data_IF_845062506165
#
_entry.id   IF_845062506165
#
_cell.length_a   1.000
_cell.length_b   1.000
_cell.length_c   1.000
_cell.angle_alpha   90.00
_cell.angle_beta   90.00
_cell.angle_gamma   90.00
#
_symmetry.space_group_name_H-M   'P 1'
#
loop_
_entity.id
_entity.type
_entity.pdbx_description
1 polymer ?
#
# COMPACT_ATOMS: atom_id res chain seq x y z
N UNK A 1 -1.86 -18.86 22.75
CA UNK A 1 -1.25 -16.85 22.78
C UNK A 1 -2.47 -16.60 21.92
N UNK A 2 -3.56 -15.84 22.79
CA UNK A 2 -4.38 -14.49 22.04
C UNK A 2 -3.86 -13.29 22.00
N UNK A 3 -4.19 -12.44 20.96
CA UNK A 3 -3.66 -11.28 20.52
C UNK A 3 -4.25 -10.23 21.48
N UNK A 4 -3.77 -9.69 22.66
CA UNK A 4 -3.60 -8.32 23.45
C UNK A 4 -3.64 -7.11 22.30
N UNK A 5 -5.13 -6.96 22.35
CA UNK A 5 -5.23 -5.38 21.83
C UNK A 5 -4.80 -4.47 22.79
N UNK A 6 -3.76 -4.06 22.55
CA UNK A 6 -3.50 -3.01 23.37
C UNK A 6 -3.97 -1.47 23.50
N UNK A 7 -4.89 -0.84 22.41
CA UNK A 7 -5.39 -0.15 22.28
C UNK A 7 -6.62 0.44 21.09
N UNK A 8 -7.11 1.48 21.03
CA UNK A 8 -7.70 1.52 19.99
C UNK A 8 -7.04 3.30 19.11
N UNK A 9 -7.42 3.43 18.02
CA UNK A 9 -7.67 4.75 17.52
C UNK A 9 -9.29 4.87 16.70
N UNK A 10 -9.15 6.25 17.18
CA UNK A 10 -10.32 6.77 16.61
C UNK A 10 -10.59 6.91 15.35
N UNK A 11 -11.33 6.49 15.08
CA UNK A 11 -12.30 6.57 13.51
C UNK A 11 -13.15 8.11 13.19
N UNK A 12 -12.90 9.07 11.82
CA UNK A 12 -13.89 10.14 12.56
C UNK A 12 -14.12 10.56 10.83
N UNK A 13 -15.17 10.89 10.66
CA UNK A 13 -15.63 11.01 8.97
C UNK A 13 -14.83 11.96 8.67
N UNK A 14 -14.19 12.25 7.88
CA UNK A 14 -13.49 13.78 7.53
C UNK A 14 -14.51 14.42 6.73
N UNK A 15 -15.09 14.82 6.14
CA UNK A 15 -16.26 15.36 5.96
C UNK A 15 -17.29 16.20 7.17
N UNK A 16 -16.79 15.23 8.37
CA UNK A 16 -17.87 16.17 9.56
C UNK A 16 -16.99 16.90 10.71
N UNK A 17 -15.76 16.97 10.25
CA UNK A 17 -14.72 17.69 11.41
C UNK A 17 -14.27 18.67 10.69
N UNK A 18 -14.29 20.02 10.67
CA UNK A 18 -13.36 21.21 10.87
C UNK A 18 -12.12 20.96 10.50
N UNK A 19 -11.05 22.26 9.90
CA UNK A 19 -9.61 21.75 10.09
C UNK A 19 -9.24 22.52 10.95
N UNK A 20 -9.96 23.21 12.03
CA UNK A 20 -9.53 23.92 13.62
C UNK A 20 -9.65 22.61 14.35
N UNK A 21 -10.66 22.08 14.55
CA UNK A 21 -10.90 20.53 15.51
C UNK A 21 -10.12 19.40 15.35
N UNK A 22 -9.89 19.14 13.70
CA UNK A 22 -8.60 18.58 13.57
C UNK A 22 -7.43 19.05 13.86
N UNK A 23 -7.00 19.99 14.02
CA UNK A 23 -5.60 20.94 14.59
C UNK A 23 -6.10 20.51 16.49
N UNK A 24 -6.67 21.19 16.62
CA UNK A 24 -6.89 21.17 18.24
C UNK A 24 -6.96 19.84 18.59
N UNK A 25 -7.68 18.50 18.24
CA UNK A 25 -8.09 17.38 18.74
C UNK A 25 -6.62 16.29 18.49
N UNK A 26 -5.99 16.26 17.42
CA UNK A 26 -5.24 15.40 16.86
C UNK A 26 -3.80 16.09 16.71
N UNK A 27 -3.75 16.92 15.41
CA UNK A 27 -2.11 17.37 15.27
C UNK A 27 -1.80 17.87 16.17
N UNK A 28 -2.41 18.69 17.15
CA UNK A 28 -1.25 19.76 18.08
C UNK A 28 -0.89 18.53 19.14
N UNK A 29 -1.81 18.04 18.94
CA UNK A 29 -1.58 16.57 20.28
C UNK A 29 -0.56 15.56 19.53
N UNK A 30 -0.10 15.52 18.76
CA UNK A 30 0.56 14.57 17.60
C UNK A 30 0.01 13.09 18.06
N UNK A 31 -1.60 13.20 17.77
CA UNK A 31 -2.81 11.73 18.08
C UNK A 31 -3.27 11.21 17.60
N UNK A 32 -2.76 9.97 16.71
CA UNK A 32 -3.09 9.06 15.94
C UNK A 32 -5.24 9.33 15.84
N UNK A 33 -5.55 9.25 13.99
CA UNK A 33 -6.44 9.37 13.42
C UNK A 33 -6.81 7.99 12.18
N UNK A 34 -7.87 7.76 12.30
CA UNK A 34 -7.84 7.44 10.81
C UNK A 34 -9.60 8.21 10.71
N UNK A 35 -9.13 9.22 9.49
CA UNK A 35 -9.94 9.44 8.69
C UNK A 35 -10.77 9.29 7.87
N UNK A 36 -11.77 8.77 7.55
CA UNK A 36 -12.88 8.52 6.50
C UNK A 36 -13.63 9.35 5.69
N UNK A 37 -14.23 9.01 4.29
CA UNK A 37 -15.00 10.00 3.55
C UNK A 37 -14.27 10.93 2.57
N UNK A 38 -12.64 10.72 2.90
CA UNK A 38 -12.15 11.93 1.73
C UNK A 38 -11.74 11.08 0.27
N UNK A 39 -11.55 9.71 0.49
CA UNK A 39 -11.44 9.73 -0.79
C UNK A 39 -11.88 8.88 -1.37
N UNK A 40 -13.38 8.64 -1.09
CA UNK A 40 -14.67 8.23 -2.10
C UNK A 40 -14.15 9.16 -3.81
N UNK A 41 -13.76 10.11 -3.82
CA UNK A 41 -13.86 10.39 -5.25
C UNK A 41 -12.16 10.16 -5.83
N UNK A 42 -11.31 9.54 -5.19
CA UNK A 42 -10.28 8.83 -5.80
C UNK A 42 -10.04 8.19 -6.94
N UNK A 43 -9.58 7.88 -7.82
CA UNK A 43 -9.23 7.45 -9.15
C UNK A 43 -8.50 6.17 -8.71
N UNK A 44 -7.90 6.03 -7.20
CA UNK A 44 -7.21 4.93 -7.22
C UNK A 44 -8.28 3.77 -6.53
N UNK A 45 -9.49 4.56 -5.69
CA UNK A 45 -10.46 3.85 -4.82
C UNK A 45 -11.06 3.29 -5.97
N UNK A 46 -11.30 3.18 -7.52
CA UNK A 46 -11.99 2.59 -8.35
C UNK A 46 -11.08 1.53 -9.39
N UNK A 47 -10.38 2.49 -9.55
CA UNK A 47 -9.73 1.41 -10.63
C UNK A 47 -8.74 0.84 -9.93
N UNK A 48 -8.01 1.15 -8.67
CA UNK A 48 -6.84 -0.20 -8.57
C UNK A 48 -7.34 -1.32 -7.74
N UNK A 49 -8.50 -1.19 -6.72
CA UNK A 49 -9.12 -2.12 -6.38
C UNK A 49 -10.49 -2.59 -7.03
N UNK A 50 -11.02 -4.08 -7.10
CA UNK A 50 -12.39 -4.54 -7.28
C UNK A 50 -13.73 -3.98 -6.04
N UNK A 51 -14.78 -4.45 -6.25
CA UNK A 51 -15.75 -4.33 -5.35
C UNK A 51 -15.48 -5.39 -4.59
N UNK A 52 -14.91 -6.52 -4.31
CA UNK A 52 -14.59 -7.19 -3.48
C UNK A 52 -13.07 -6.83 -2.41
N UNK A 53 -12.65 -5.94 -2.76
CA UNK A 53 -12.20 -5.65 -1.87
C UNK A 53 -10.07 -5.74 -2.66
N UNK A 54 -10.25 -6.71 -3.51
CA UNK A 54 -8.75 -7.24 -3.96
C UNK A 54 -8.33 -5.95 -5.11
N UNK A 55 -6.72 -6.17 -4.96
CA UNK A 55 -5.98 -5.05 -5.97
C UNK A 55 -6.64 -5.69 -7.41
N UNK A 56 -6.72 -4.71 -8.19
CA UNK A 56 -6.55 -4.70 -9.91
C UNK A 56 -5.58 -4.98 -10.13
N UNK A 57 -4.52 -5.86 -10.26
CA UNK A 57 -3.31 -6.44 -10.59
C UNK A 57 -3.40 -6.17 -11.90
N UNK A 58 -3.91 -6.37 -13.30
CA UNK A 58 -4.02 -6.58 -14.23
C UNK A 58 -4.29 -4.70 -15.02
N UNK A 59 -5.17 -4.05 -14.56
CA UNK A 59 -4.86 -2.55 -14.65
C UNK A 59 -3.61 -1.94 -14.29
N UNK A 60 -2.48 -2.64 -13.66
CA UNK A 60 -0.97 -2.22 -13.13
C UNK A 60 -0.52 -2.62 -14.32
N UNK A 61 -0.26 -4.00 -14.90
CA UNK A 61 0.61 -4.79 -15.60
C UNK A 61 0.19 -3.99 -16.99
N UNK A 62 -1.51 -3.71 -17.41
CA UNK A 62 -1.27 -3.20 -18.81
C UNK A 62 -1.25 -1.38 -18.66
N UNK A 63 -1.33 -0.76 -17.84
CA UNK A 63 -1.04 0.42 -18.02
C UNK A 63 0.90 1.10 -17.29
N UNK A 64 0.97 0.39 -16.58
CA UNK A 64 2.17 0.87 -15.71
C UNK A 64 3.24 -0.32 -15.76
N UNK A 65 3.17 -1.66 -16.43
CA UNK A 65 3.75 -2.70 -16.76
C UNK A 65 5.28 -2.62 -16.73
N UNK A 66 5.30 -1.52 -17.86
CA UNK A 66 6.61 -0.93 -18.37
C UNK A 66 7.75 -0.27 -17.21
N UNK A 67 7.39 0.39 -16.19
CA UNK A 67 7.66 1.40 -14.95
C UNK A 67 8.63 0.54 -14.19
N UNK A 68 9.94 0.97 -14.48
CA UNK A 68 10.88 0.18 -14.07
C UNK A 68 11.15 0.76 -12.17
N UNK A 69 10.92 -0.15 -11.25
CA UNK A 69 10.64 -0.02 -10.15
C UNK A 69 11.76 -0.63 -9.17
N UNK A 70 12.14 -0.24 -7.73
CA UNK A 70 13.12 -1.12 -6.81
C UNK A 70 12.05 -1.43 -6.07
N UNK A 71 12.49 -3.30 -5.76
CA UNK A 71 11.53 -4.15 -5.01
C UNK A 71 12.38 -4.93 -3.95
N UNK A 72 12.73 -4.39 -3.07
CA UNK A 72 12.79 -5.72 -1.72
C UNK A 72 12.72 -6.64 -1.93
N UNK A 73 13.91 -7.69 -1.91
CA UNK A 73 13.89 -9.17 -1.32
C UNK A 73 13.80 -9.14 0.11
N UNK A 74 12.66 -9.31 1.06
CA UNK A 74 12.54 -9.77 2.20
C UNK A 74 12.94 -11.12 2.73
N UNK A 75 13.62 -12.36 1.78
CA UNK A 75 13.81 -13.45 1.69
C UNK A 75 15.48 -13.18 2.49
N UNK A 76 16.00 -12.20 1.52
CA UNK A 76 17.67 -11.98 1.67
C UNK A 76 17.92 -10.48 2.59
N UNK A 77 18.77 -10.89 3.67
CA UNK A 77 19.33 -9.69 4.51
C UNK A 77 20.44 -9.16 3.57
N UNK A 78 20.72 -8.21 2.98
CA UNK A 78 21.57 -7.56 2.98
C UNK A 78 22.01 -6.11 3.94
N UNK A 79 23.48 -6.57 4.56
CA UNK A 79 23.41 -5.80 5.65
C UNK A 79 22.55 -5.83 6.64
N UNK A 80 22.46 -4.55 7.16
CA UNK A 80 21.34 -3.58 7.85
C UNK A 80 19.70 -3.89 7.25
N UNK A 81 19.73 -3.84 5.37
CA UNK A 81 19.02 -3.81 4.85
C UNK A 81 18.18 -5.23 4.24
N UNK A 82 17.21 -4.94 3.43
CA UNK A 82 16.70 -5.92 2.45
C UNK A 82 17.05 -5.79 1.11
N UNK A 83 17.69 -6.85 0.56
CA UNK A 83 18.68 -6.68 -1.11
C UNK A 83 17.15 -5.88 -1.72
N UNK A 84 17.92 -5.31 -2.38
CA UNK A 84 17.06 -4.50 -3.66
C UNK A 84 17.11 -5.23 -5.06
N UNK A 85 16.36 -5.17 -5.94
CA UNK A 85 16.32 -5.36 -7.40
C UNK A 85 15.71 -4.57 -7.64
N UNK A 86 16.12 -3.87 -9.17
CA UNK A 86 15.37 -3.18 -10.19
C UNK A 86 14.61 -4.71 -10.86
N UNK A 87 12.93 -4.00 -11.09
CA UNK A 87 12.08 -4.96 -12.12
C UNK A 87 11.24 -3.59 -12.88
N UNK A 88 10.46 -4.87 -13.59
CA UNK A 88 9.74 -3.97 -14.01
C UNK A 88 8.06 -4.56 -13.48
N UNK A 89 7.41 -3.38 -13.09
CA UNK A 89 6.18 -3.85 -12.42
C UNK A 89 5.19 -4.80 -13.42
N UNK A 90 5.28 -4.99 -14.52
CA UNK A 90 4.85 -6.61 -15.15
C UNK A 90 5.64 -7.45 -13.93
N UNK A 91 6.82 -7.57 -14.10
CA UNK A 91 7.50 -8.89 -13.60
C UNK A 91 7.26 -8.94 -12.04
N UNK A 92 7.33 -7.76 -11.28
CA UNK A 92 6.46 -7.96 -9.81
C UNK A 92 5.21 -8.59 -10.04
N UNK A 93 4.17 -7.96 -10.73
CA UNK A 93 3.15 -8.73 -10.82
C UNK A 93 3.27 -10.44 -10.90
N UNK A 94 3.80 -10.60 -12.02
CA UNK A 94 3.86 -11.69 -12.39
C UNK A 94 4.00 -12.60 -11.02
N UNK A 95 5.27 -12.51 -10.52
CA UNK A 95 5.68 -12.77 -9.38
C UNK A 95 4.97 -12.65 -8.23
N UNK A 96 4.22 -12.05 -7.96
CA UNK A 96 2.79 -12.18 -7.22
C UNK A 96 2.09 -12.97 -7.42
N UNK A 97 1.25 -13.51 -8.31
CA UNK A 97 0.20 -13.58 -9.26
C UNK A 97 0.59 -15.42 -9.24
N UNK A 98 2.11 -15.39 -9.10
CA UNK A 98 2.49 -16.97 -9.23
C UNK A 98 2.22 -17.50 -7.77
N UNK A 99 3.14 -16.96 -6.90
CA UNK A 99 2.98 -16.85 -5.34
C UNK A 99 2.05 -17.50 -4.47
N UNK A 100 0.72 -16.93 -5.03
CA UNK A 100 -0.92 -16.75 -5.05
C UNK A 100 -1.70 -18.40 -5.33
N UNK A 101 -1.76 -18.53 -7.15
CA UNK A 101 -1.72 -19.71 -7.10
C UNK A 101 -0.99 -21.59 -6.65
N UNK A 102 0.27 -20.57 -6.44
CA UNK A 102 0.63 -21.95 -6.21
C UNK A 102 0.31 -22.38 -3.68
N UNK A 103 -0.33 -21.66 -3.91
CA UNK A 103 -1.08 -21.69 -2.41
C UNK A 103 -0.65 -21.13 -1.43
N UNK A 104 -0.80 -19.74 -1.15
CA UNK A 104 -0.31 -18.47 -0.56
C UNK A 104 -1.86 -19.18 0.69
N UNK A 105 -1.27 -20.18 1.25
CA UNK A 105 -1.99 -20.53 3.07
C UNK A 105 -1.49 -21.10 3.81
N UNK A 106 0.23 -20.06 4.22
CA UNK A 106 0.96 -20.84 5.12
C UNK A 106 1.35 -19.57 5.67
N UNK A 107 0.69 -19.55 6.78
CA UNK A 107 1.50 -18.54 8.08
C UNK A 107 2.94 -19.58 8.94
N UNK A 108 3.50 -20.24 8.17
CA UNK A 108 4.52 -21.01 8.57
C UNK A 108 5.44 -20.21 7.78
N UNK A 109 6.69 -19.90 8.89
CA UNK A 109 8.02 -19.94 8.47
C UNK A 109 8.62 -20.80 8.01
N UNK A 110 8.03 -21.49 6.72
CA UNK A 110 9.21 -22.89 6.39
C UNK A 110 10.53 -22.37 5.52
N UNK A 111 11.50 -22.22 6.72
CA UNK A 111 12.84 -22.18 6.10
C UNK A 111 12.80 -23.66 5.62
N UNK A 112 13.15 -23.42 4.28
CA UNK A 112 13.90 -25.09 3.05
C UNK A 112 13.19 -24.82 1.67
N UNK A 113 12.36 -23.58 1.40
CA UNK A 113 12.08 -23.15 -0.42
C UNK A 113 11.94 -22.19 -0.55
N UNK A 114 12.87 -21.66 -1.30
CA UNK A 114 13.06 -20.08 -1.33
C UNK A 114 12.35 -19.70 -1.83
N UNK A 115 11.06 -18.37 -1.67
CA UNK A 115 10.26 -18.28 -2.14
C UNK A 115 10.44 -16.71 -2.04
N UNK A 116 10.92 -15.80 -2.87
CA UNK A 116 11.01 -14.54 -2.65
C UNK A 116 10.08 -13.50 -1.94
N UNK A 117 10.11 -13.12 -0.75
CA UNK A 117 9.00 -12.10 -0.40
C UNK A 117 9.45 -10.89 -0.71
N UNK A 118 8.97 -10.29 -2.04
CA UNK A 118 9.37 -9.41 -2.81
C UNK A 118 8.21 -8.43 -1.95
N UNK A 119 8.43 -7.12 -1.96
CA UNK A 119 8.32 -6.15 -1.22
C UNK A 119 8.38 -4.69 -2.73
N UNK A 120 7.43 -4.04 -3.24
CA UNK A 120 7.32 -2.74 -3.72
C UNK A 120 7.23 -1.78 -3.18
N UNK A 121 8.05 -0.88 -3.15
CA UNK A 121 8.07 0.32 -1.61
C UNK A 121 8.77 1.65 -2.72
N UNK A 122 8.29 2.23 -2.41
CA UNK A 122 9.19 3.66 -2.74
C UNK A 122 9.11 4.38 -4.09
N UNK A 123 8.17 3.76 -4.28
CA UNK A 123 7.55 4.18 -6.06
C UNK A 123 6.95 5.39 -6.22
N UNK A 124 7.51 6.35 -6.47
CA UNK A 124 7.35 7.84 -6.72
C UNK A 124 6.15 7.49 -8.56
N UNK A 125 4.81 7.36 -8.09
CA UNK A 125 3.89 6.93 -9.07
C UNK A 125 3.19 8.53 -9.38
N UNK A 126 2.67 9.15 -8.66
CA UNK A 126 2.33 10.47 -8.99
C UNK A 126 3.53 11.16 -9.64
N UNK A 127 4.49 11.03 -9.55
CA UNK A 127 5.77 11.97 -10.19
C UNK A 127 6.06 11.46 -11.77
N UNK A 128 5.97 10.15 -11.98
CA UNK A 128 6.27 9.39 -13.20
C UNK A 128 4.55 9.60 -14.14
N UNK A 129 3.53 9.52 -13.31
CA UNK A 129 2.39 9.33 -14.03
C UNK A 129 1.30 10.38 -13.18
N UNK A 130 1.64 12.04 -13.84
CA UNK A 130 1.03 13.07 -13.02
C UNK A 130 0.07 13.07 -13.81
N UNK A 131 -0.25 12.64 -14.71
CA UNK A 131 -1.62 13.16 -15.61
C UNK A 131 -2.81 11.89 -15.36
N UNK A 132 -2.54 10.81 -14.21
CA UNK A 132 -3.09 9.96 -13.92
C UNK A 132 -4.04 10.52 -12.70
N UNK A 133 -3.86 11.22 -12.12
CA UNK A 133 -4.03 11.75 -10.60
C UNK A 133 -5.27 10.48 -9.87
N UNK A 134 -4.16 10.00 -9.80
CA UNK A 134 -4.36 8.75 -8.69
C UNK A 134 -5.49 9.17 -7.45
N UNK A 135 -5.11 10.49 -7.26
CA UNK A 135 -5.50 10.79 -5.64
C UNK A 135 -5.75 12.04 -5.42
N UNK A 136 -6.32 12.92 -4.39
CA UNK A 136 -6.03 14.41 -4.07
C UNK A 136 -5.63 14.39 -2.74
N UNK A 137 -4.40 15.82 -2.09
CA UNK A 137 -4.42 16.00 -1.16
C UNK A 137 -5.58 16.40 -0.16
N UNK A 138 -5.82 15.25 0.83
CA UNK A 138 -7.26 15.96 1.78
C UNK A 138 -7.27 17.43 2.16
N UNK A 139 -7.94 18.13 2.26
CA UNK A 139 -7.97 18.95 2.80
C UNK A 139 -7.09 19.54 3.93
N UNK A 140 -6.85 18.50 4.78
CA UNK A 140 -6.18 18.82 6.17
C UNK A 140 -4.92 18.70 6.06
N UNK A 141 -4.42 18.62 4.70
CA UNK A 141 -2.97 18.51 4.52
C UNK A 141 -1.99 19.60 2.79
N UNK A 142 -3.42 20.38 3.02
CA UNK A 142 -3.36 21.38 1.99
C UNK A 142 -2.59 22.61 2.11
#
# INVERSE_FOLDING_TARGET
MGIEIGGSIEKVNGKEISYNEFVERYLAKNQPVVLTGLMDDWRACKDWVFDNGKPNLKLFSTHFGNSKVQVADCGTREFTDQKRVEMTVSEFIDHWIDDRECGGASNSFQEGNGKFVLYLKDWHFVTEYPEYVAYKTPVFFL
#
